data_IF_439907209731
#
_entry.id   IF_439907209731
#
_cell.length_a   1.000
_cell.length_b   1.000
_cell.length_c   1.000
_cell.angle_alpha   90.00
_cell.angle_beta   90.00
_cell.angle_gamma   90.00
#
_symmetry.space_group_name_H-M   'P 1'
#
loop_
_entity.id
_entity.type
_entity.pdbx_description
1 polymer ?
#
# COMPACT_ATOMS: atom_id res chain seq x y z
N UNK A 1 20.26 30.72 8.22
CA UNK A 1 19.18 30.10 7.59
C UNK A 1 19.32 29.77 5.77
N UNK A 2 20.68 29.92 4.96
CA UNK A 2 20.37 29.60 3.45
C UNK A 2 20.84 28.28 3.53
N UNK A 3 21.53 27.50 4.52
CA UNK A 3 21.68 26.03 4.44
C UNK A 3 20.55 25.61 4.90
N UNK A 4 19.40 25.91 5.37
CA UNK A 4 18.01 25.18 5.85
C UNK A 4 17.08 25.39 4.07
N UNK A 5 17.31 26.48 3.80
CA UNK A 5 16.81 26.69 2.59
C UNK A 5 17.02 26.13 1.37
N UNK A 6 18.21 25.62 1.51
CA UNK A 6 18.80 24.72 0.25
C UNK A 6 19.06 23.13 0.35
N UNK A 7 18.98 22.88 1.41
CA UNK A 7 18.59 21.47 1.22
C UNK A 7 17.39 20.56 2.17
N UNK A 8 16.58 21.67 2.53
CA UNK A 8 15.56 21.61 3.35
C UNK A 8 14.06 21.12 2.54
N UNK A 9 13.87 21.91 1.53
CA UNK A 9 13.10 21.49 0.27
C UNK A 9 13.35 20.07 -0.22
N UNK A 10 14.51 19.47 -0.44
CA UNK A 10 15.09 18.15 -0.85
C UNK A 10 15.02 17.43 0.35
N UNK A 11 14.86 17.88 1.12
CA UNK A 11 14.84 16.37 2.40
C UNK A 11 13.80 16.60 2.94
N UNK A 12 12.60 17.68 2.67
CA UNK A 12 11.20 17.23 2.62
C UNK A 12 11.06 16.43 1.84
N UNK A 13 10.92 16.26 0.21
CA UNK A 13 10.82 16.05 -0.51
C UNK A 13 10.81 14.17 -0.49
N UNK A 14 12.31 14.21 0.26
CA UNK A 14 12.44 12.94 0.37
C UNK A 14 11.92 11.79 1.20
N UNK A 15 11.91 12.78 2.43
CA UNK A 15 10.89 12.02 3.37
C UNK A 15 9.20 11.42 2.94
N UNK A 16 8.74 12.58 2.41
CA UNK A 16 7.39 12.40 1.47
C UNK A 16 7.87 11.31 0.54
N UNK A 17 8.57 11.20 0.14
CA UNK A 17 8.49 9.63 -0.98
C UNK A 17 9.25 8.72 -0.41
N UNK A 18 9.42 8.72 0.85
CA UNK A 18 10.11 7.68 1.89
C UNK A 18 9.00 6.73 2.40
N UNK A 19 8.32 8.02 2.82
CA UNK A 19 6.62 7.84 3.06
C UNK A 19 5.97 7.18 2.73
N UNK A 20 5.65 7.25 1.08
CA UNK A 20 4.68 6.75 0.36
C UNK A 20 5.15 5.13 0.17
N UNK A 21 6.34 4.64 0.46
CA UNK A 21 7.06 3.25 -0.04
C UNK A 21 6.73 2.85 1.50
N UNK A 22 7.48 3.05 2.56
CA UNK A 22 7.05 2.96 4.25
C UNK A 22 5.85 2.29 4.42
N UNK A 23 5.08 3.88 4.67
CA UNK A 23 3.60 2.98 5.21
C UNK A 23 3.08 2.04 4.29
N UNK A 24 2.94 2.71 3.55
CA UNK A 24 2.02 1.18 2.57
C UNK A 24 3.05 -0.13 2.08
N UNK A 25 4.18 -0.27 2.49
CA UNK A 25 4.75 -1.59 3.28
C UNK A 25 4.04 -2.32 4.33
N UNK A 26 4.38 -1.25 5.62
CA UNK A 26 3.91 -1.88 6.65
C UNK A 26 2.63 -2.25 7.10
N UNK A 27 1.64 -1.40 6.07
CA UNK A 27 0.65 -1.52 6.14
C UNK A 27 0.34 -3.39 5.11
N UNK A 28 1.04 -3.69 4.12
CA UNK A 28 0.63 -4.63 3.51
C UNK A 28 1.57 -5.33 4.29
N UNK A 29 2.42 -5.51 4.93
CA UNK A 29 3.27 -6.35 5.78
C UNK A 29 2.22 -6.89 7.18
N UNK A 30 1.35 -6.21 7.73
CA UNK A 30 0.39 -6.53 8.51
C UNK A 30 -0.66 -6.85 7.68
N UNK A 31 -0.83 -6.59 6.67
CA UNK A 31 -2.33 -7.39 5.99
C UNK A 31 -2.04 -8.69 5.50
N UNK A 32 -1.22 -9.02 4.86
CA UNK A 32 -0.52 -10.30 4.72
C UNK A 32 -0.16 -11.32 5.64
N UNK A 33 0.43 -10.93 6.73
CA UNK A 33 0.69 -11.61 8.17
C UNK A 33 -0.97 -11.74 8.78
N UNK A 34 -1.88 -11.00 8.80
CA UNK A 34 -3.07 -11.23 9.55
C UNK A 34 -3.87 -12.72 8.61
N UNK A 35 -3.26 -12.00 7.38
CA UNK A 35 -4.53 -13.08 6.37
C UNK A 35 -3.18 -14.36 6.05
N UNK A 36 -1.85 -14.76 6.43
CA UNK A 36 -0.82 -15.73 6.56
C UNK A 36 -1.30 -16.60 7.59
N UNK A 37 -1.71 -16.07 8.96
CA UNK A 37 -1.89 -16.79 10.16
C UNK A 37 -2.85 -17.66 9.79
N UNK A 38 -4.28 -17.16 9.12
CA UNK A 38 -5.45 -18.28 8.69
C UNK A 38 -5.08 -18.98 8.02
N UNK A 39 -4.03 -18.79 7.07
CA UNK A 39 -4.05 -19.33 5.91
C UNK A 39 -3.15 -20.43 5.99
N UNK A 40 -2.25 -20.48 7.73
CA UNK A 40 -1.37 -21.32 7.75
C UNK A 40 -2.10 -22.23 8.32
N UNK A 41 -2.76 -21.85 9.64
CA UNK A 41 -3.61 -22.52 10.13
C UNK A 41 -4.73 -23.55 8.97
N UNK A 42 -5.23 -22.84 7.75
CA UNK A 42 -6.01 -24.08 7.20
C UNK A 42 -5.43 -25.07 6.17
N UNK A 43 -4.35 -24.55 5.87
CA UNK A 43 -3.14 -25.12 5.38
C UNK A 43 -2.42 -26.86 5.72
N UNK A 44 -2.46 -26.22 7.64
CA UNK A 44 -2.01 -27.38 8.51
C UNK A 44 -3.12 -28.63 8.55
N UNK A 45 -4.60 -27.59 8.53
CA UNK A 45 -5.80 -28.65 8.29
C UNK A 45 -5.96 -30.28 7.17
N UNK A 46 -5.60 -28.96 5.94
CA UNK A 46 -6.35 -29.10 4.70
C UNK A 46 -5.52 -28.99 4.15
N UNK A 47 -4.31 -29.73 3.45
CA UNK A 47 -2.77 -29.01 2.33
C UNK A 47 -3.47 -28.63 0.89
N UNK A 48 -4.00 -29.31 0.73
CA UNK A 48 -4.83 -29.59 -0.49
C UNK A 48 -5.05 -27.99 -1.38
N UNK A 49 -6.16 -27.06 0.10
CA UNK A 49 -6.28 -25.52 0.23
C UNK A 49 -5.35 -24.14 -0.26
N UNK A 50 -3.88 -25.00 -0.26
CA UNK A 50 -2.48 -23.76 0.08
C UNK A 50 -2.70 -23.17 -0.75
N UNK A 51 -2.85 -23.57 -2.56
CA UNK A 51 -2.75 -22.85 -3.52
C UNK A 51 -4.05 -21.38 -3.39
N UNK A 52 -4.99 -21.71 -2.88
CA UNK A 52 -6.32 -20.86 -2.59
C UNK A 52 -6.21 -20.33 -1.43
N UNK A 53 -5.76 -20.20 -0.70
CA UNK A 53 -5.31 -19.88 0.65
C UNK A 53 -4.44 -18.81 0.38
N UNK A 54 -2.84 -19.10 -0.29
CA UNK A 54 -1.93 -18.53 -0.99
C UNK A 54 -2.62 -17.16 -1.47
N UNK A 55 -3.19 -17.25 -2.61
CA UNK A 55 -3.85 -16.34 -3.59
C UNK A 55 -4.51 -15.33 -2.65
N UNK A 56 -5.99 -16.28 -1.45
CA UNK A 56 -6.20 -15.03 -0.67
C UNK A 56 -5.16 -14.02 -0.09
N UNK A 57 -4.23 -14.90 0.57
CA UNK A 57 -2.61 -13.84 1.23
C UNK A 57 -2.39 -12.95 1.17
N UNK A 58 -1.90 -12.92 -0.36
CA UNK A 58 -1.54 -12.32 -0.96
C UNK A 58 -2.30 -10.58 -1.61
N UNK A 59 -3.14 -10.79 -1.61
CA UNK A 59 -4.23 -9.77 -1.81
C UNK A 59 -4.02 -8.32 -1.09
N UNK A 60 -3.55 -8.67 0.31
CA UNK A 60 -3.37 -7.32 1.18
C UNK A 60 -1.40 -6.59 0.90
N UNK A 61 -0.83 -7.22 -0.07
CA UNK A 61 0.33 -6.96 -0.23
C UNK A 61 0.81 -6.00 -1.67
N UNK A 62 -0.74 -5.45 -2.05
CA UNK A 62 -0.67 -4.28 -3.40
C UNK A 62 -0.75 -3.33 -2.53
N UNK A 63 -0.71 -3.01 -1.85
CA UNK A 63 -0.62 -1.23 -0.94
C UNK A 63 1.05 -1.03 -1.09
N UNK A 64 1.66 -2.29 -0.89
CA UNK A 64 2.70 -1.75 -0.72
C UNK A 64 3.86 -1.79 -2.12
N UNK A 65 3.23 -2.58 -3.39
CA UNK A 65 3.70 -2.12 -4.25
C UNK A 65 3.47 -0.80 -4.86
N UNK A 66 2.02 -0.27 -4.65
CA UNK A 66 1.28 0.93 -5.10
C UNK A 66 1.92 2.14 -4.27
N UNK A 67 2.47 1.96 -3.09
CA UNK A 67 3.35 2.83 -2.52
C UNK A 67 4.78 2.96 -2.74
N UNK A 68 5.37 1.93 -3.50
CA UNK A 68 6.85 1.60 -4.06
C UNK A 68 6.30 2.49 -5.28
N UNK A 69 5.51 2.50 -6.35
CA UNK A 69 5.32 3.17 -7.70
C UNK A 69 5.08 4.58 -7.73
N UNK A 70 4.50 5.15 -6.21
CA UNK A 70 4.71 6.71 -6.16
C UNK A 70 6.02 7.27 -5.68
N UNK A 71 6.50 6.33 -4.75
CA UNK A 71 8.08 6.57 -4.39
C UNK A 71 8.66 7.46 -5.03
N UNK A 72 8.67 5.72 -6.48
CA UNK A 72 9.67 5.75 -8.12
C UNK A 72 9.28 7.37 -8.78
N UNK A 73 7.74 7.92 -8.69
CA UNK A 73 7.49 8.84 -9.71
C UNK A 73 8.15 10.07 -8.59
N UNK A 74 7.55 10.13 -7.55
CA UNK A 74 8.39 11.17 -6.45
C UNK A 74 9.70 11.55 -6.03
N UNK A 75 10.55 9.87 -6.42
CA UNK A 75 12.08 10.19 -6.57
C UNK A 75 12.43 11.10 -8.07
N UNK A 76 12.01 10.92 -9.33
CA UNK A 76 11.90 11.20 -10.25
C UNK A 76 11.81 12.91 -10.14
N UNK A 77 11.30 13.32 -9.44
CA UNK A 77 10.85 14.76 -9.07
C UNK A 77 11.89 15.39 -8.47
N UNK A 78 12.52 14.60 -7.56
CA UNK A 78 13.71 15.51 -6.83
C UNK A 78 14.68 16.20 -7.81
N UNK A 79 14.96 17.20 -7.47
CA UNK A 79 16.12 18.12 -8.10
C UNK A 79 16.84 19.17 -6.89
N UNK A 80 18.11 19.04 -7.19
CA UNK A 80 19.08 20.09 -6.43
C UNK A 80 18.82 21.59 -6.11
N UNK A 81 18.68 21.88 -5.14
CA UNK A 81 17.92 23.41 -5.29
C UNK A 81 16.53 23.76 -4.66
N UNK A 82 15.87 22.14 -4.92
CA UNK A 82 14.48 22.87 -4.65
C UNK A 82 14.06 23.33 -3.35
N UNK A 83 13.08 24.63 -3.73
CA UNK A 83 12.35 25.24 -2.06
C UNK A 83 11.74 24.42 -1.73
N UNK A 84 12.35 24.60 -0.20
CA UNK A 84 10.78 24.33 0.80
C UNK A 84 9.42 23.93 0.10
N UNK A 85 8.85 24.63 -0.37
CA UNK A 85 8.07 24.96 -1.26
C UNK A 85 7.29 23.63 -1.64
N UNK A 86 8.79 23.52 -3.05
CA UNK A 86 8.60 22.23 -3.77
C UNK A 86 8.48 21.13 -3.12
N UNK A 87 9.44 21.02 -2.13
CA UNK A 87 9.28 19.78 -1.01
C UNK A 87 8.50 19.60 -0.62
N UNK A 88 7.16 20.79 0.23
CA UNK A 88 5.94 20.30 0.93
C UNK A 88 5.33 19.96 -0.20
N UNK A 89 5.27 20.16 -1.71
CA UNK A 89 4.00 19.57 -2.57
C UNK A 89 4.57 18.20 -3.24
N UNK A 90 5.44 18.24 -3.06
CA UNK A 90 5.85 16.58 -3.27
C UNK A 90 5.85 15.78 -2.13
N UNK A 91 6.07 16.58 -0.89
CA UNK A 91 5.42 15.48 0.46
C UNK A 91 4.14 15.22 0.42
N UNK A 92 3.16 16.41 0.21
CA UNK A 92 1.55 16.31 0.37
C UNK A 92 1.12 15.32 -0.52
N UNK A 93 1.72 15.12 -1.58
CA UNK A 93 1.67 14.70 -2.79
C UNK A 93 1.69 12.94 -2.68
N UNK A 94 2.32 12.46 -1.44
CA UNK A 94 2.77 11.35 -1.29
C UNK A 94 1.94 10.96 0.41
N UNK A 95 1.31 11.71 0.39
CA UNK A 95 0.22 11.41 1.88
C UNK A 95 -0.79 10.52 1.35
N UNK A 96 -1.36 10.35 0.72
CA UNK A 96 -3.14 9.96 0.24
C UNK A 96 -2.41 8.29 -0.11
N UNK A 97 -1.38 7.66 -0.55
CA UNK A 97 -1.08 6.75 -0.77
C UNK A 97 -0.16 6.26 0.39
N UNK A 98 0.44 7.06 1.25
CA UNK A 98 1.28 6.47 2.58
C UNK A 98 0.40 5.99 3.35
N UNK A 99 -1.01 6.75 3.55
CA UNK A 99 -2.16 6.83 4.61
C UNK A 99 -2.78 5.75 4.28
N UNK A 100 -3.37 5.70 2.96
CA UNK A 100 -4.92 4.79 2.38
C UNK A 100 -4.18 3.75 2.39
N UNK A 101 -2.92 3.24 1.71
CA UNK A 101 -2.61 2.36 2.17
C UNK A 101 -1.70 1.57 3.08
N UNK A 102 -1.46 1.98 4.17
CA UNK A 102 -1.18 1.71 5.54
C UNK A 102 -3.31 0.82 6.15
N UNK A 103 -3.71 1.50 5.61
CA UNK A 103 -5.08 1.44 6.45
C UNK A 103 -5.30 0.30 5.32
N UNK A 104 -6.01 0.88 4.29
CA UNK A 104 -6.55 -0.18 3.30
C UNK A 104 -5.92 -1.29 3.36
N UNK A 105 -4.53 -1.65 3.45
CA UNK A 105 -3.97 -2.91 3.38
C UNK A 105 -4.40 -4.14 5.14
N UNK A 106 -4.10 -3.07 5.99
CA UNK A 106 -4.52 -3.62 7.57
C UNK A 106 -5.78 -4.45 7.25
N UNK A 107 -7.14 -3.15 6.78
CA UNK A 107 -8.07 -3.74 6.51
C UNK A 107 -8.57 -4.42 6.01
N UNK A 108 -7.96 -4.72 4.73
CA UNK A 108 -8.10 -6.23 3.62
C UNK A 108 -7.37 -7.27 4.38
N UNK A 109 -6.35 -7.01 4.85
CA UNK A 109 -5.95 -8.21 5.58
C UNK A 109 -6.74 -9.57 6.83
N UNK A 110 -7.56 -8.24 7.28
CA UNK A 110 -8.85 -9.03 8.21
C UNK A 110 -10.30 -8.99 7.10
N UNK A 111 -10.25 -8.64 6.31
CA UNK A 111 -11.34 -9.38 5.31
C UNK A 111 -10.32 -10.46 4.92
N UNK A 112 -9.34 -10.57 4.51
CA UNK A 112 -8.79 -11.87 3.61
C UNK A 112 -8.59 -13.04 4.77
N UNK A 113 -8.60 -13.04 6.12
CA UNK A 113 -8.28 -13.77 6.72
C UNK A 113 -9.98 -14.38 7.19
N UNK A 114 -10.41 -13.56 7.52
CA UNK A 114 -12.09 -13.89 7.16
C UNK A 114 -12.66 -14.93 5.91
N UNK A 115 -11.94 -14.76 5.09
CA UNK A 115 -12.41 -15.04 3.77
C UNK A 115 -11.72 -16.23 3.65
N UNK A 116 -10.57 -16.68 4.01
CA UNK A 116 -10.16 -17.70 4.21
C UNK A 116 -10.70 -18.37 5.11
N UNK A 117 -12.07 -18.57 5.84
CA UNK A 117 -12.44 -19.02 6.97
C UNK A 117 -14.10 -19.64 5.86
N UNK A 118 -13.83 -18.86 4.48
CA UNK A 118 -14.98 -19.23 3.35
C UNK A 118 -14.39 -20.33 2.81
N UNK A 119 -12.99 -20.19 2.29
CA UNK A 119 -12.25 -21.47 1.66
C UNK A 119 -12.79 -23.06 2.77
N UNK A 120 -12.23 -22.54 3.88
CA UNK A 120 -12.25 -24.02 5.00
C UNK A 120 -13.68 -24.75 4.87
N UNK A 121 -14.74 -23.81 4.61
CA UNK A 121 -15.90 -24.47 4.83
C UNK A 121 -16.75 -24.65 3.64
N UNK A 122 -16.55 -23.86 3.14
CA UNK A 122 -17.24 -24.38 1.54
C UNK A 122 -16.10 -23.55 -0.03
N UNK A 123 -15.40 -24.80 -0.27
CA UNK A 123 -14.28 -24.65 -0.79
C UNK A 123 -14.91 -24.14 -2.44
N UNK A 124 -15.97 -24.76 -2.91
CA UNK A 124 -16.48 -24.03 -4.37
C UNK A 124 -16.59 -22.42 -4.11
N UNK A 125 -16.58 -21.55 -3.10
CA UNK A 125 -17.39 -20.62 -2.92
C UNK A 125 -16.14 -19.43 -3.14
N UNK A 126 -14.82 -19.80 -2.61
CA UNK A 126 -13.78 -19.06 -2.29
C UNK A 126 -13.37 -18.02 -2.75
N UNK A 127 -13.93 -18.22 -4.23
CA UNK A 127 -13.60 -16.52 -4.85
C UNK A 127 -15.11 -15.51 -4.47
N UNK A 128 -15.72 -15.34 -3.75
CA UNK A 128 -16.82 -14.75 -2.73
C UNK A 128 -15.85 -14.23 -1.94
N UNK A 129 -15.13 -14.91 -1.53
CA UNK A 129 -13.97 -14.32 -0.35
C UNK A 129 -13.37 -13.13 -1.02
N UNK A 130 -12.32 -13.45 -2.34
CA UNK A 130 -11.54 -12.72 -3.00
C UNK A 130 -12.40 -11.42 -3.64
N UNK A 131 -13.84 -11.48 -3.50
CA UNK A 131 -14.17 -10.26 -3.85
C UNK A 131 -14.51 -9.63 -2.71
N UNK A 132 -15.10 -9.84 -1.85
CA UNK A 132 -15.13 -9.20 -0.23
C UNK A 132 -13.51 -8.68 -0.16
N UNK A 133 -12.74 -8.88 -0.66
CA UNK A 133 -11.53 -8.08 -0.89
C UNK A 133 -10.96 -7.18 -1.68
N UNK A 134 -11.30 -7.64 -2.81
CA UNK A 134 -11.36 -6.23 -3.91
C UNK A 134 -11.82 -4.79 -3.65
N UNK A 135 -13.50 -5.42 -2.75
CA UNK A 135 -13.66 -4.18 -2.53
C UNK A 135 -13.25 -2.89 -1.71
N UNK A 136 -12.23 -3.88 -0.65
CA UNK A 136 -11.17 -2.78 0.17
C UNK A 136 -10.09 -2.61 -0.61
N UNK A 137 -9.90 -2.94 -1.77
CA UNK A 137 -8.44 -2.38 -2.84
C UNK A 137 -8.64 -1.41 -3.45
N UNK A 138 -10.24 -1.08 -3.95
CA UNK A 138 -10.69 0.20 -4.45
C UNK A 138 -10.38 1.27 -4.04
N UNK A 139 -10.38 1.33 -2.61
CA UNK A 139 -9.14 2.63 -1.53
C UNK A 139 -8.37 3.00 -1.67
N UNK A 140 -7.52 1.69 -1.99
CA UNK A 140 -5.91 1.93 -2.32
C UNK A 140 -5.86 2.14 -3.44
N UNK A 141 -6.27 2.08 -4.66
CA UNK A 141 -6.49 2.44 -5.85
C UNK A 141 -7.09 3.60 -5.93
N UNK A 142 -8.21 4.43 -5.25
CA UNK A 142 -8.16 5.83 -5.38
C UNK A 142 -6.96 6.80 -4.56
N UNK A 143 -6.22 5.79 -3.40
CA UNK A 143 -5.15 6.35 -2.93
C UNK A 143 -4.17 6.63 -3.43
N UNK A 144 -3.88 5.69 -4.75
CA UNK A 144 -2.59 5.51 -5.22
C UNK A 144 -3.61 6.84 -6.58
N UNK A 145 -4.07 6.81 -7.43
CA UNK A 145 -4.54 7.59 -8.30
C UNK A 145 -4.37 9.00 -7.60
N UNK A 146 -5.03 9.97 -6.57
CA UNK A 146 -4.74 10.59 -5.88
C UNK A 146 -3.33 11.06 -5.71
N UNK A 147 -2.29 10.32 -5.56
CA UNK A 147 -0.93 10.41 -5.09
C UNK A 147 -0.66 11.17 -6.58
N UNK A 148 -0.87 9.38 -7.87
CA UNK A 148 -0.38 10.03 -9.12
C UNK A 148 -0.66 10.98 -9.36
N UNK A 149 -1.99 11.90 -9.76
CA UNK A 149 -2.51 12.85 -10.01
C UNK A 149 -1.75 14.36 -9.39
N UNK A 150 -1.91 14.28 -8.25
CA UNK A 150 -0.74 15.22 -7.38
C UNK A 150 0.83 15.51 -7.55
N UNK A 151 1.13 14.68 -7.83
CA UNK A 151 3.20 14.77 -8.31
C UNK A 151 2.70 14.97 -10.27
N UNK A 152 2.29 14.23 -10.75
CA UNK A 152 1.69 14.61 -12.58
C UNK A 152 1.85 16.12 -12.62
N UNK A 153 0.72 16.79 -11.39
CA UNK A 153 0.43 18.77 -12.03
C UNK A 153 1.72 19.33 -10.86
N UNK A 154 2.50 18.83 -10.79
CA UNK A 154 3.60 19.58 -10.00
C UNK A 154 4.82 19.73 -11.29
N UNK A 155 4.72 21.14 -11.42
CA UNK A 155 5.52 21.63 -12.64
C UNK A 155 6.64 22.53 -11.75
N UNK A 156 7.39 22.36 -12.01
CA UNK A 156 8.96 22.72 -11.47
C UNK A 156 10.21 21.58 -12.06
#
# INVERSE_FOLDING_TARGET
>A
MEFLNTIGGYAIALLGAGMAAFLACVGSAKGTGIAGEAAAGLAAEDPSKFGKALIIQVIPGTQGLYGFVIWFLAFGKLVPGMTVEQGMQVFSACLPIAIGGLLSAVAQGKVAAASINILAKKPDDWSKGMIFCIIVEFYAILSLLASFLMLNGLSF
#
